data_IF_164515177572
#
_entry.id   IF_164515177572
#
_cell.length_a   1.000
_cell.length_b   1.000
_cell.length_c   1.000
_cell.angle_alpha   90.00
_cell.angle_beta   90.00
_cell.angle_gamma   90.00
#
_symmetry.space_group_name_H-M   'P 1'
#
loop_
_entity.id
_entity.type
_entity.pdbx_description
1 polymer ?
#
# COMPACT_ATOMS: atom_id res chain seq x y z
N UNK A 1 -40.02 4.57 18.39
CA UNK A 1 -39.02 3.13 18.33
C UNK A 1 -38.82 2.57 16.92
N UNK A 2 -38.10 1.35 16.93
CA UNK A 2 -38.36 0.58 15.76
C UNK A 2 -39.22 -0.01 14.88
N UNK A 3 -39.46 -0.66 14.19
CA UNK A 3 -38.40 -1.05 12.92
C UNK A 3 -39.73 -1.30 11.78
N UNK A 4 -39.44 -1.71 10.75
CA UNK A 4 -38.06 -1.72 9.51
C UNK A 4 -38.26 -1.45 8.25
N UNK A 5 -37.44 -1.65 7.50
CA UNK A 5 -37.63 -1.84 5.99
C UNK A 5 -37.29 -3.25 5.18
N UNK A 6 -38.33 -3.78 4.74
CA UNK A 6 -38.24 -5.28 4.32
C UNK A 6 -36.89 -5.84 3.77
N UNK A 7 -36.68 -7.10 3.95
CA UNK A 7 -36.11 -8.25 3.85
C UNK A 7 -36.39 -8.56 2.29
N UNK A 8 -35.69 -8.19 1.28
CA UNK A 8 -35.28 -8.83 -0.35
C UNK A 8 -35.13 -8.15 -1.33
N UNK A 9 -33.77 -7.82 -1.52
CA UNK A 9 -33.42 -6.60 -2.96
C UNK A 9 -33.36 -7.81 -3.68
N UNK A 10 -34.56 -7.27 -4.23
CA UNK A 10 -34.46 -8.98 -5.62
C UNK A 10 -34.03 -8.33 -7.05
N UNK A 11 -33.82 -7.01 -7.31
CA UNK A 11 -32.92 -7.11 -8.62
C UNK A 11 -32.04 -5.85 -8.53
N UNK A 12 -31.09 -6.00 -8.59
CA UNK A 12 -30.10 -5.41 -9.36
C UNK A 12 -29.76 -6.03 -11.07
N UNK A 13 -30.84 -5.78 -11.97
CA UNK A 13 -30.70 -6.67 -12.84
C UNK A 13 -29.29 -6.77 -13.78
N UNK A 14 -28.53 -7.53 -13.93
CA UNK A 14 -26.86 -7.56 -14.47
C UNK A 14 -26.01 -8.95 -13.70
N UNK A 15 -25.64 -9.46 -14.41
CA UNK A 15 -25.43 -11.05 -13.81
C UNK A 15 -23.56 -10.71 -13.09
N UNK A 16 -23.47 -9.87 -11.95
CA UNK A 16 -22.31 -10.17 -11.56
C UNK A 16 -22.04 -10.59 -10.22
N UNK A 17 -20.87 -11.65 -9.56
CA UNK A 17 -20.59 -11.37 -8.64
C UNK A 17 -21.13 -9.87 -7.58
N UNK A 18 -21.66 -10.62 -6.69
CA UNK A 18 -22.86 -9.71 -5.51
C UNK A 18 -21.38 -8.74 -4.91
N UNK A 19 -21.83 -7.62 -4.47
CA UNK A 19 -20.76 -6.53 -4.01
C UNK A 19 -20.58 -6.95 -2.57
N UNK A 20 -19.13 -6.76 -2.41
CA UNK A 20 -18.39 -7.70 -1.32
C UNK A 20 -18.95 -6.53 -0.16
N UNK A 21 -18.52 -5.22 -0.09
CA UNK A 21 -18.87 -4.12 0.50
C UNK A 21 -20.10 -3.43 0.30
N UNK A 22 -20.62 -3.02 1.29
CA UNK A 22 -21.80 -2.50 1.26
C UNK A 22 -22.23 -1.10 1.08
N UNK A 23 -21.09 -0.23 1.53
CA UNK A 23 -20.84 0.87 1.48
C UNK A 23 -19.05 1.36 1.53
N UNK A 24 -18.93 2.83 1.19
CA UNK A 24 -17.22 3.02 0.95
C UNK A 24 -16.93 3.53 2.62
N UNK A 25 -17.47 3.77 3.29
CA UNK A 25 -16.97 3.51 5.09
C UNK A 25 -16.41 2.83 5.48
N UNK A 26 -16.89 1.24 5.24
CA UNK A 26 -16.66 0.12 5.60
C UNK A 26 -15.32 -1.00 4.73
N UNK A 27 -15.24 0.13 3.06
CA UNK A 27 -13.84 -0.08 2.59
C UNK A 27 -12.97 0.77 2.81
N UNK A 28 -13.37 2.11 3.58
CA UNK A 28 -11.65 2.51 3.55
C UNK A 28 -11.29 2.48 5.13
N UNK A 29 -12.43 1.73 6.29
CA UNK A 29 -11.49 1.52 7.54
C UNK A 29 -11.16 -0.07 7.34
N UNK A 30 -11.22 -0.81 6.50
CA UNK A 30 -10.75 -2.21 5.76
C UNK A 30 -9.44 -1.70 5.02
N UNK A 31 -9.35 -0.62 4.27
CA UNK A 31 -8.10 0.12 3.65
C UNK A 31 -7.39 0.75 4.67
N UNK A 32 -7.78 1.10 5.92
CA UNK A 32 -6.91 2.08 6.97
C UNK A 32 -6.15 0.56 7.62
N UNK A 33 -7.24 -0.42 8.24
CA UNK A 33 -6.62 -1.41 8.87
C UNK A 33 -5.35 -2.10 8.45
N UNK A 34 -5.75 -2.06 6.76
CA UNK A 34 -4.51 -2.93 6.32
C UNK A 34 -3.38 -1.73 6.04
N UNK A 35 -3.61 -0.38 6.05
CA UNK A 35 -2.14 0.07 6.44
C UNK A 35 -1.46 0.05 7.93
N UNK A 36 -2.37 0.34 8.82
CA UNK A 36 -2.27 -0.03 10.21
C UNK A 36 -1.10 -1.47 10.06
N UNK A 37 -2.04 -3.05 9.50
CA UNK A 37 -1.44 -3.92 9.58
C UNK A 37 0.16 -3.72 8.82
N UNK A 38 0.34 -2.93 8.02
CA UNK A 38 1.56 -3.07 7.49
C UNK A 38 3.08 -2.09 8.37
N UNK A 39 2.13 -1.51 9.44
CA UNK A 39 3.05 -0.99 10.27
C UNK A 39 4.37 -1.76 11.47
N UNK A 40 3.75 -3.27 11.62
CA UNK A 40 3.97 -4.25 12.53
C UNK A 40 3.51 -4.17 13.53
N UNK A 41 4.13 -4.90 14.67
CA UNK A 41 3.38 -5.50 15.87
C UNK A 41 4.59 -5.70 16.76
N UNK A 42 4.52 -4.97 17.92
CA UNK A 42 5.01 -4.74 19.34
C UNK A 42 4.57 -4.67 20.63
N UNK A 43 5.44 -5.52 21.25
CA UNK A 43 4.67 -5.93 22.69
C UNK A 43 6.18 -5.38 23.76
N UNK A 44 5.40 -4.15 24.61
CA UNK A 44 6.05 -4.47 25.82
C UNK A 44 6.46 -5.67 26.58
N UNK A 45 7.56 -6.18 26.62
CA UNK A 45 7.39 -7.54 27.65
C UNK A 45 8.62 -7.17 28.64
N UNK A 46 8.64 -7.56 29.93
CA UNK A 46 9.25 -7.37 31.18
C UNK A 46 9.70 -8.31 31.25
N UNK A 47 11.47 -7.84 31.38
CA UNK A 47 12.26 -8.91 31.15
C UNK A 47 13.03 -8.90 32.88
N UNK A 48 13.12 -9.67 33.48
CA UNK A 48 14.00 -9.55 35.10
C UNK A 48 15.48 -9.52 34.23
N UNK A 49 16.09 -8.85 34.51
CA UNK A 49 17.43 -8.80 34.22
C UNK A 49 18.52 -8.71 35.21
N UNK A 50 19.76 -9.19 35.81
CA UNK A 50 20.77 -9.25 36.29
C UNK A 50 21.87 -8.20 36.73
N UNK A 51 21.25 -7.38 37.09
CA UNK A 51 22.59 -6.14 36.80
C UNK A 51 23.62 -6.28 38.45
N UNK A 52 24.96 -5.85 37.71
CA UNK A 52 25.87 -6.09 38.99
C UNK A 52 25.57 -4.76 39.34
N UNK A 53 25.46 -4.77 40.79
CA UNK A 53 25.62 -2.90 41.68
C UNK A 53 26.84 -3.31 42.28
N UNK A 54 27.81 -2.34 42.99
CA UNK A 54 28.68 -2.58 43.58
C UNK A 54 27.98 -2.18 45.31
N UNK A 55 27.95 -3.03 46.13
CA UNK A 55 27.71 -3.06 47.52
C UNK A 55 28.41 -1.91 48.16
N UNK A 56 28.01 -1.03 48.65
CA UNK A 56 28.49 0.36 49.77
C UNK A 56 29.03 -0.63 51.01
N UNK A 57 28.93 -1.19 51.44
CA UNK A 57 29.13 -1.72 52.62
C UNK A 57 30.35 -2.79 52.49
N UNK A 58 30.22 -3.69 51.40
CA UNK A 58 31.40 -4.90 51.55
C UNK A 58 32.41 -4.68 50.32
N UNK A 59 32.13 -3.19 49.11
CA UNK A 59 32.56 -2.99 48.27
C UNK A 59 32.65 -3.98 47.40
N UNK A 60 32.25 -4.98 47.31
CA UNK A 60 31.78 -6.14 46.47
C UNK A 60 31.01 -5.85 45.22
N UNK A 61 30.86 -6.60 44.28
CA UNK A 61 29.84 -6.67 43.05
C UNK A 61 28.65 -7.72 43.74
N UNK A 62 27.46 -6.87 43.33
CA UNK A 62 26.03 -8.15 44.21
C UNK A 62 25.48 -8.17 42.42
N UNK A 63 25.06 -9.21 42.49
CA UNK A 63 23.70 -9.41 40.96
C UNK A 63 22.17 -8.75 41.68
N UNK A 64 21.88 -7.76 41.27
CA UNK A 64 19.98 -7.16 41.30
C UNK A 64 19.92 -7.68 40.56
N UNK A 65 18.45 -8.34 40.68
CA UNK A 65 17.59 -8.78 39.47
C UNK A 65 17.17 -7.25 39.75
N UNK A 66 16.52 -6.96 38.18
CA UNK A 66 15.93 -5.64 37.81
C UNK A 66 15.10 -5.79 36.82
N UNK A 67 14.07 -5.54 36.82
CA UNK A 67 12.87 -5.25 35.61
C UNK A 67 13.12 -4.23 35.03
N UNK A 68 13.19 -4.15 33.47
CA UNK A 68 13.39 -3.79 32.85
C UNK A 68 12.28 -3.98 31.65
N UNK A 69 11.70 -2.78 31.03
CA UNK A 69 10.49 -3.08 30.20
C UNK A 69 11.44 -3.19 28.61
N UNK A 70 11.20 -4.17 27.79
CA UNK A 70 11.90 -4.32 26.60
C UNK A 70 10.65 -4.36 25.50
N UNK A 71 10.99 -3.11 24.67
CA UNK A 71 10.43 -3.31 23.54
C UNK A 71 10.40 -4.77 22.36
N UNK A 72 9.88 -5.57 22.65
CA UNK A 72 10.17 -6.72 21.25
C UNK A 72 9.16 -6.81 20.23
N UNK A 73 9.43 -6.90 18.93
CA UNK A 73 9.05 -6.50 18.01
C UNK A 73 8.20 -8.14 17.14
N UNK A 74 6.92 -8.36 17.48
CA UNK A 74 6.53 -9.08 17.13
C UNK A 74 6.16 -10.11 15.59
N UNK A 75 5.96 -8.96 14.86
CA UNK A 75 5.53 -8.69 13.70
C UNK A 75 6.41 -7.57 12.89
N UNK A 76 7.56 -7.86 12.01
CA UNK A 76 8.31 -6.99 11.42
C UNK A 76 6.88 -6.18 10.84
N UNK A 77 7.50 -4.75 10.58
CA UNK A 77 6.60 -3.70 9.25
C UNK A 77 6.76 -4.31 7.89
N UNK A 78 6.01 -4.46 7.01
CA UNK A 78 5.80 -4.96 5.71
C UNK A 78 5.51 -3.25 4.71
N UNK A 79 5.65 -3.49 3.54
CA UNK A 79 5.93 -2.14 2.85
C UNK A 79 4.29 -2.65 2.18
N UNK A 80 3.47 -1.69 2.08
CA UNK A 80 2.02 -2.20 1.34
C UNK A 80 2.06 -2.22 -0.02
N UNK A 81 1.36 -3.22 -0.54
CA UNK A 81 1.74 -3.44 -2.38
C UNK A 81 -0.09 -3.60 -2.67
N UNK A 82 0.07 -3.89 -3.58
CA UNK A 82 -1.42 -3.63 -4.76
C UNK A 82 -2.06 -4.65 -4.15
N UNK A 83 -1.77 -6.05 -4.79
CA UNK A 83 -1.80 -7.22 -4.39
C UNK A 83 -2.10 -8.16 -3.18
N UNK A 84 -1.35 -7.33 -2.29
CA UNK A 84 -1.83 -7.46 -0.41
C UNK A 84 -2.74 -6.88 -0.41
N UNK A 85 -3.36 -5.99 -0.42
CA UNK A 85 -4.12 -5.06 -0.22
C UNK A 85 -5.47 -5.70 -0.63
N UNK A 86 -5.51 -6.09 -2.08
CA UNK A 86 -6.56 -6.82 -2.45
C UNK A 86 -6.90 -7.83 -2.03
N UNK A 87 -5.88 -8.32 -1.35
CA UNK A 87 -5.80 -9.68 -0.76
C UNK A 87 -6.28 -9.63 0.66
N UNK A 88 -6.20 -8.72 1.21
CA UNK A 88 -6.73 -8.14 2.41
C UNK A 88 -7.90 -7.50 2.87
N UNK A 89 -8.51 -6.89 1.73
CA UNK A 89 -9.98 -6.64 0.96
C UNK A 89 -10.31 -7.56 1.19
N UNK A 90 -9.96 -8.89 0.78
CA UNK A 90 -9.90 -10.27 0.43
C UNK A 90 -11.21 -10.35 -1.34
N UNK A 91 -10.11 -8.99 -2.03
CA UNK A 91 -10.68 -9.69 -3.47
C UNK A 91 -10.03 -10.54 -3.84
N UNK A 92 -10.33 -11.24 -4.69
CA UNK A 92 -9.89 -12.62 -5.44
C UNK A 92 -8.79 -12.54 -6.67
N UNK A 93 -8.95 -10.81 -7.08
CA UNK A 93 -7.85 -10.22 -8.34
C UNK A 93 -8.00 -8.85 -8.05
N UNK A 94 -6.91 -8.27 -8.26
CA UNK A 94 -6.58 -7.35 -8.53
C UNK A 94 -7.70 -5.87 -10.08
N UNK A 95 -8.16 -6.90 -10.74
CA UNK A 95 -9.25 -6.59 -11.41
C UNK A 95 -10.44 -6.47 -10.97
N UNK A 96 -10.92 -7.21 -10.07
CA UNK A 96 -12.55 -7.33 -9.07
C UNK A 96 -11.68 -6.09 -8.15
N UNK A 97 -10.82 -5.22 -8.14
CA UNK A 97 -10.49 -3.98 -6.79
C UNK A 97 -10.65 -2.85 -7.61
N UNK A 98 -10.25 -3.10 -9.16
CA UNK A 98 -9.96 -2.11 -10.29
C UNK A 98 -11.57 -1.80 -10.31
N UNK A 99 -12.62 -2.95 -11.08
CA UNK A 99 -14.21 -2.67 -10.77
C UNK A 99 -14.95 -1.63 -10.31
N UNK A 100 -14.42 -2.32 -8.94
CA UNK A 100 -14.79 -1.30 -7.54
C UNK A 100 -14.26 0.27 -7.69
N UNK A 101 -13.22 0.56 -8.60
CA UNK A 101 -12.64 2.03 -8.45
C UNK A 101 -13.15 2.76 -9.83
N UNK A 102 -13.73 1.85 -10.69
CA UNK A 102 -14.74 2.42 -11.27
C UNK A 102 -16.15 3.01 -10.69
N UNK A 103 -16.46 3.22 -9.47
CA UNK A 103 -18.01 2.77 -9.23
C UNK A 103 -17.28 4.59 -8.44
N UNK A 104 -18.41 5.29 -8.67
CA UNK A 104 -17.92 6.48 -7.58
C UNK A 104 -17.80 6.28 -6.16
N UNK A 105 -19.14 5.86 -5.92
CA UNK A 105 -19.05 5.89 -4.13
C UNK A 105 -17.73 4.78 -3.30
N UNK A 106 -17.31 4.06 -4.47
CA UNK A 106 -15.56 3.04 -3.65
C UNK A 106 -14.49 4.12 -4.74
N UNK A 107 -14.58 4.41 -5.38
CA UNK A 107 -13.23 5.60 -5.96
C UNK A 107 -12.65 5.98 -5.04
N UNK A 108 -13.07 6.98 -4.04
CA UNK A 108 -12.30 8.04 -3.53
C UNK A 108 -11.23 6.91 -2.72
N UNK A 109 -11.66 5.84 -1.94
CA UNK A 109 -11.05 5.37 -1.16
C UNK A 109 -9.73 4.24 -0.75
N UNK A 110 -10.07 3.72 -2.50
CA UNK A 110 -9.20 3.08 -3.87
C UNK A 110 -8.37 3.41 -4.05
N UNK A 111 -8.68 4.98 -5.05
CA UNK A 111 -7.56 5.83 -4.97
C UNK A 111 -6.53 6.57 -4.37
N UNK A 112 -7.26 7.00 -3.14
CA UNK A 112 -6.19 6.92 -2.14
C UNK A 112 -5.29 5.87 -1.73
N UNK A 113 -6.13 4.82 -1.30
CA UNK A 113 -4.83 3.76 -1.05
C UNK A 113 -3.82 3.31 -2.38
N UNK A 114 -4.38 3.35 -3.41
CA UNK A 114 -3.42 3.11 -4.73
C UNK A 114 -2.11 4.62 -4.36
N UNK A 115 -2.82 5.50 -4.26
CA UNK A 115 -1.46 6.79 -4.50
C UNK A 115 -0.40 6.84 -2.80
N UNK A 116 -1.07 6.24 -1.88
CA UNK A 116 0.00 6.11 -1.06
C UNK A 116 0.96 4.50 -0.79
N UNK A 117 0.14 3.66 -1.90
CA UNK A 117 1.75 2.72 -2.23
C UNK A 117 2.27 3.12 -3.56
N UNK A 118 1.62 3.86 -4.17
CA UNK A 118 2.53 4.32 -5.16
C UNK A 118 3.85 5.57 -4.56
N UNK A 119 3.96 6.71 -3.42
CA UNK A 119 4.59 7.19 -2.34
C UNK A 119 5.74 6.36 -1.94
N UNK A 120 5.39 4.88 -1.65
CA UNK A 120 5.84 4.17 -1.44
C UNK A 120 6.96 3.79 -2.52
N UNK A 121 6.66 3.60 -3.50
CA UNK A 121 7.60 3.01 -4.65
C UNK A 121 8.39 4.23 -5.36
N UNK A 122 7.75 6.01 -5.04
CA UNK A 122 8.86 7.05 -5.42
C UNK A 122 9.94 6.78 -3.74
N UNK A 123 9.78 6.60 -2.72
CA UNK A 123 10.87 6.71 -1.97
C UNK A 123 12.08 5.49 -1.90
N UNK A 124 11.54 4.37 -2.59
CA UNK A 124 12.40 3.51 -3.02
C UNK A 124 13.36 3.40 -3.98
N UNK A 125 12.81 4.89 -4.85
CA UNK A 125 13.62 5.15 -6.60
C UNK A 125 14.86 5.30 -6.43
N UNK A 126 15.03 6.45 -5.49
CA UNK A 126 16.57 7.13 -5.42
C UNK A 126 17.43 6.19 -5.19
N UNK A 127 17.10 4.94 -4.13
CA UNK A 127 17.65 4.04 -3.78
C UNK A 127 17.88 2.83 -4.74
N UNK A 128 17.14 2.52 -5.46
CA UNK A 128 17.05 1.31 -6.25
C UNK A 128 17.70 0.62 -7.04
N UNK A 129 18.33 -0.40 -7.01
CA UNK A 129 19.50 -0.93 -7.46
C UNK A 129 18.85 -1.46 -8.87
N UNK A 130 18.50 -0.90 -10.04
CA UNK A 130 18.25 -1.29 -11.15
C UNK A 130 16.56 -1.12 -11.44
N UNK A 131 16.16 -1.54 -12.51
CA UNK A 131 14.75 -1.03 -12.80
C UNK A 131 13.28 -1.35 -12.36
N UNK A 132 13.89 -2.19 -11.63
CA UNK A 132 12.51 -2.80 -10.43
C UNK A 132 11.51 -2.19 -10.13
N UNK A 133 11.86 -0.77 -9.50
CA UNK A 133 10.55 0.14 -9.01
C UNK A 133 10.13 0.69 -9.80
N UNK A 134 10.96 1.22 -11.72
CA UNK A 134 10.84 1.91 -12.47
C UNK A 134 9.46 0.61 -13.40
N UNK A 135 9.81 -0.61 -13.45
CA UNK A 135 9.03 -0.87 -13.74
C UNK A 135 7.32 -1.46 -12.93
N UNK A 136 7.28 -1.20 -11.86
CA UNK A 136 6.41 -0.92 -10.58
C UNK A 136 5.71 -0.21 -11.12
N UNK A 137 6.53 1.02 -10.93
CA UNK A 137 5.45 2.27 -11.13
C UNK A 137 4.68 2.57 -12.72
N UNK A 138 5.36 2.17 -14.11
CA UNK A 138 4.92 1.94 -15.32
C UNK A 138 3.96 1.37 -15.36
N UNK A 139 3.99 0.50 -14.17
CA UNK A 139 2.62 -0.69 -14.40
C UNK A 139 1.06 -0.19 -13.50
N UNK A 140 1.40 1.14 -12.64
CA UNK A 140 0.43 1.96 -11.91
C UNK A 140 0.17 3.17 -12.76
N UNK A 141 0.58 3.44 -13.84
CA UNK A 141 0.41 4.32 -14.90
C UNK A 141 1.55 5.56 -15.08
N UNK A 142 2.55 4.89 -14.76
CA UNK A 142 3.78 6.41 -15.11
C UNK A 142 4.37 6.03 -16.22
N UNK A 143 4.62 7.42 -17.14
CA UNK A 143 5.26 7.42 -17.99
C UNK A 143 6.56 7.81 -18.45
N UNK A 144 7.48 7.53 -19.47
CA UNK A 144 8.94 8.36 -19.73
C UNK A 144 8.12 9.39 -20.16
N UNK A 145 8.74 10.46 -20.45
CA UNK A 145 8.41 11.45 -21.04
C UNK A 145 9.47 12.07 -21.80
N UNK A 146 9.26 11.73 -23.48
CA UNK A 146 10.46 11.78 -24.51
C UNK A 146 10.38 13.02 -25.81
N UNK A 147 11.14 13.60 -25.66
CA UNK A 147 10.50 15.00 -26.50
C UNK A 147 11.28 14.37 -27.57
N UNK A 148 11.09 14.63 -28.74
CA UNK A 148 11.73 14.48 -30.45
C UNK A 148 11.76 15.65 -30.70
N UNK A 149 12.50 16.38 -31.15
CA UNK A 149 12.70 17.65 -31.96
C UNK A 149 13.34 17.17 -33.54
N UNK A 150 11.82 16.99 -34.41
CA UNK A 150 11.86 16.24 -35.54
C UNK A 150 12.59 18.06 -36.95
N UNK A 151 13.66 18.26 -37.01
CA UNK A 151 14.02 18.91 -38.00
C UNK A 151 14.04 18.94 -39.19
N UNK A 152 12.74 18.72 -40.49
CA UNK A 152 12.77 18.12 -41.59
C UNK A 152 13.43 19.38 -42.73
N UNK A 153 14.78 18.91 -43.02
CA UNK A 153 15.34 19.80 -44.09
C UNK A 153 14.57 19.48 -44.93
N UNK A 154 13.44 20.29 -45.67
CA UNK A 154 12.57 19.54 -47.12
C UNK A 154 13.63 20.43 -48.54
N UNK A 155 14.39 19.24 -48.51
CA UNK A 155 14.89 19.76 -50.17
C UNK A 155 14.08 19.64 -51.29
N UNK A 156 13.89 20.91 -51.72
CA UNK A 156 13.23 21.10 -52.94
C UNK A 156 14.01 20.52 -54.03
N UNK A 157 12.84 19.02 -54.48
CA UNK A 157 13.62 18.03 -55.66
C UNK A 157 13.14 19.28 -57.13
N UNK A 158 13.95 20.38 -57.16
CA UNK A 158 13.79 21.17 -58.63
C UNK A 158 14.23 20.79 -59.78
N UNK A 159 13.79 19.50 -60.63
CA UNK A 159 14.12 18.68 -61.53
C UNK A 159 13.26 17.89 -62.40
N UNK A 160 12.18 18.13 -62.88
CA UNK A 160 11.48 17.46 -63.69
C UNK A 160 11.52 18.05 -64.80
N UNK A 161 12.21 17.89 -65.63
CA UNK A 161 12.04 18.43 -67.14
C UNK A 161 11.30 17.28 -67.61
N UNK A 162 9.90 17.38 -68.31
CA UNK A 162 9.33 16.81 -69.25
C UNK A 162 9.50 17.15 -70.59
N UNK A 163 10.08 15.80 -71.40
CA UNK A 163 10.22 15.89 -73.09
C UNK A 163 9.05 15.44 -73.64
#
# INVERSE_FOLDING_TARGET
MAFTAPKGNRYALGHGRPAKYANAEELEQRIEEYFEYCQGEYEDQTETVNKRKKNSETGKMDTIPTEVSKRVCTRAPDRPKITTLALFLGFESRSTMYEYLKRESFSYPLKRALMIIESEYEDILPFAKGGGVIFALKNMGWEDRTQVDSTVEIKQITGMQVL
#
